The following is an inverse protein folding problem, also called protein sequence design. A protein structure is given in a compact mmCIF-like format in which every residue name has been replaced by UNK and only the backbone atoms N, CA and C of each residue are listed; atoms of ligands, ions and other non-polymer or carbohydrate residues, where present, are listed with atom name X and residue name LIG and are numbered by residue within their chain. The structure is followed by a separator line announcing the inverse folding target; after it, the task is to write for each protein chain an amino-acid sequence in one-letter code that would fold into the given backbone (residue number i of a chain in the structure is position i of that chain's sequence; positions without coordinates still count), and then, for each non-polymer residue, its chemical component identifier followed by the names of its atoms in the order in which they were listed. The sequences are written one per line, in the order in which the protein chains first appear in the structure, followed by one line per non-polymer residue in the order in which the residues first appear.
data_IF_039374341775
#
_entry.id   IF_039374341775
#
_cell.length_a   1.000
_cell.length_b   1.000
_cell.length_c   1.000
_cell.angle_alpha   90.00
_cell.angle_beta   90.00
_cell.angle_gamma   90.00
#
_symmetry.space_group_name_H-M   'P 1'
#
loop_
_entity.id
_entity.type
_entity.pdbx_description
1 polymer ?
#
# COMPACT_ATOMS: atom_id res chain seq x y z
N UNK A 1 23.94 -12.11 -0.26
CA UNK A 1 23.72 -13.40 0.31
C UNK A 1 22.89 -13.23 1.37
N UNK A 2 21.47 -14.03 1.30
CA UNK A 2 20.51 -13.49 2.52
C UNK A 2 21.27 -13.68 4.18
N UNK A 3 21.03 -13.04 4.58
CA UNK A 3 21.20 -13.05 6.18
C UNK A 3 20.39 -14.00 6.69
N UNK A 4 21.23 -14.77 7.27
CA UNK A 4 20.53 -16.05 8.20
C UNK A 4 19.99 -15.82 9.20
N UNK A 5 19.82 -14.56 9.74
CA UNK A 5 18.74 -13.85 11.30
C UNK A 5 17.30 -13.46 10.28
N UNK A 6 16.86 -13.05 9.12
CA UNK A 6 15.71 -12.39 8.70
C UNK A 6 16.12 -11.20 8.56
N UNK A 7 14.73 -10.53 8.26
CA UNK A 7 14.91 -9.13 8.09
C UNK A 7 15.03 -8.33 9.35
N UNK A 8 15.80 -7.51 9.59
CA UNK A 8 15.85 -6.30 10.78
C UNK A 8 14.83 -5.48 11.20
N UNK A 9 13.96 -5.11 9.75
CA UNK A 9 12.39 -4.72 9.60
C UNK A 9 11.71 -5.56 8.74
N UNK A 10 10.40 -5.24 8.52
CA UNK A 10 9.03 -5.35 7.56
C UNK A 10 8.47 -3.89 7.88
N UNK A 11 8.63 -2.83 6.45
CA UNK A 11 7.75 -2.07 6.25
C UNK A 11 6.68 -2.02 5.53
N UNK A 12 5.79 -1.53 5.81
CA UNK A 12 4.61 -2.35 5.18
C UNK A 12 4.06 -0.69 4.13
N UNK A 13 3.29 -0.84 3.08
CA UNK A 13 2.22 0.32 2.62
C UNK A 13 1.45 -0.06 3.61
N UNK A 14 0.43 1.29 3.18
CA UNK A 14 -1.16 1.39 4.86
C UNK A 14 -2.00 0.64 3.37
N UNK A 15 -2.45 1.18 2.32
CA UNK A 15 -3.95 1.38 1.39
C UNK A 15 -4.12 0.43 0.95
N UNK A 16 -4.49 -0.47 0.58
CA UNK A 16 -4.37 -2.42 0.32
C UNK A 16 -3.46 -2.95 0.29
N UNK A 17 -2.99 -2.81 1.56
CA UNK A 17 -1.27 -4.01 1.91
C UNK A 17 -2.05 -3.99 3.88
N UNK A 18 -1.91 -2.98 4.17
CA UNK A 18 -1.99 -3.07 6.00
C UNK A 18 -3.40 -3.18 6.08
N UNK A 19 -4.32 -2.01 5.38
CA UNK A 19 -5.56 -1.85 5.39
C UNK A 19 -6.03 -2.07 4.19
N UNK A 20 -7.30 -2.77 4.45
CA UNK A 20 -8.39 -2.52 3.60
C UNK A 20 -9.23 -0.89 3.63
N UNK A 21 -9.18 -0.12 2.79
CA UNK A 21 -9.53 1.12 3.29
C UNK A 21 -10.23 1.69 1.82
N UNK A 22 -10.36 1.15 1.47
CA UNK A 22 -11.57 0.77 -0.33
C UNK A 22 -13.00 1.32 -0.04
N UNK A 23 -13.55 0.66 1.08
CA UNK A 23 -15.05 0.62 1.62
C UNK A 23 -15.35 2.33 1.53
N UNK A 24 -14.43 3.02 3.01
CA UNK A 24 -14.51 4.36 2.93
C UNK A 24 -14.14 5.26 1.95
N UNK A 25 -13.24 5.31 1.18
CA UNK A 25 -12.67 6.07 0.15
C UNK A 25 -13.70 5.62 -1.04
N UNK A 26 -14.50 4.24 -1.08
CA UNK A 26 -15.11 4.62 -2.46
C UNK A 26 -16.49 5.55 -2.00
N UNK A 27 -16.99 4.89 -0.64
CA UNK A 27 -18.26 5.55 0.15
C UNK A 27 -17.85 7.27 -0.15
N UNK A 28 -16.65 7.76 -0.06
CA UNK A 28 -16.36 8.96 -0.03
C UNK A 28 -16.59 9.81 -1.43
N UNK A 29 -16.09 9.36 -2.35
CA UNK A 29 -16.62 9.15 -3.71
C UNK A 29 -17.95 9.32 -4.32
N UNK A 30 -18.35 8.66 -3.89
CA UNK A 30 -19.99 8.29 -4.58
C UNK A 30 -20.99 9.32 -3.48
N UNK A 31 -20.50 9.69 -2.12
CA UNK A 31 -21.14 11.36 -1.76
C UNK A 31 -20.81 12.55 -2.49
N UNK A 32 -19.74 12.62 -2.97
CA UNK A 32 -18.68 13.60 -3.60
C UNK A 32 -19.78 13.67 -5.29
N UNK A 33 -20.17 12.33 -5.73
CA UNK A 33 -20.98 12.10 -7.50
C UNK A 33 -22.18 12.67 -6.61
N UNK A 34 -22.82 11.93 -5.94
CA UNK A 34 -24.26 12.29 -5.69
C UNK A 34 -23.92 14.20 -5.56
N UNK A 35 -23.41 14.99 -4.67
CA UNK A 35 -23.14 16.30 -4.93
C UNK A 35 -23.50 17.02 -6.05
N UNK A 36 -23.02 16.23 -6.71
CA UNK A 36 -22.79 16.86 -8.29
C UNK A 36 -24.16 15.98 -9.44
N UNK A 37 -25.07 15.67 -9.07
CA UNK A 37 -25.79 14.61 -9.75
C UNK A 37 -25.30 14.00 -10.42
N UNK A 38 -24.34 12.84 -10.31
CA UNK A 38 -23.92 11.94 -11.00
C UNK A 38 -24.37 10.57 -10.18
N UNK A 39 -24.42 9.61 -10.91
CA UNK A 39 -24.40 7.88 -11.06
C UNK A 39 -23.15 8.18 -9.84
N UNK A 40 -23.66 7.03 -8.60
CA UNK A 40 -22.58 6.16 -8.10
C UNK A 40 -21.94 5.11 -9.07
N UNK A 41 -20.38 5.06 -8.46
CA UNK A 41 -19.24 4.38 -9.08
C UNK A 41 -19.83 2.31 -8.26
N UNK A 42 -19.82 2.14 -9.08
CA UNK A 42 -19.78 0.22 -8.36
C UNK A 42 -18.12 0.30 -7.52
N UNK A 43 -18.60 -0.66 -6.74
CA UNK A 43 -17.25 -1.02 -4.88
C UNK A 43 -16.43 -1.24 -6.00
N UNK A 44 -16.54 -2.74 -6.98
CA UNK A 44 -16.01 -3.30 -7.31
C UNK A 44 -14.85 -2.34 -8.33
N UNK A 45 -15.62 -0.92 -9.34
CA UNK A 45 -14.49 -0.38 -10.51
C UNK A 45 -13.86 0.90 -9.33
N UNK A 46 -14.80 1.34 -7.87
CA UNK A 46 -13.70 1.96 -7.52
C UNK A 46 -12.51 1.62 -6.98
N UNK A 47 -12.83 0.20 -6.22
CA UNK A 47 -11.81 -0.35 -5.55
C UNK A 47 -10.42 -0.54 -6.28
N UNK A 48 -10.25 -0.79 -7.52
CA UNK A 48 -9.26 -1.03 -8.50
C UNK A 48 -8.45 0.62 -8.68
N UNK A 49 -8.60 1.57 -8.23
CA UNK A 49 -7.93 2.83 -8.59
C UNK A 49 -7.97 3.41 -6.84
N UNK A 50 -8.05 2.96 -6.04
CA UNK A 50 -7.93 3.34 -4.25
C UNK A 50 -6.52 3.28 -4.15
N UNK A 51 -5.63 2.98 -4.97
CA UNK A 51 -3.99 2.66 -5.00
C UNK A 51 -3.39 4.06 -5.44
N UNK A 52 -4.10 4.58 -6.49
CA UNK A 52 -4.02 5.67 -6.54
C UNK A 52 -4.39 6.94 -6.01
N UNK A 53 -5.35 6.98 -4.73
CA UNK A 53 -5.32 7.83 -3.81
C UNK A 53 -6.86 8.59 -4.62
N UNK A 54 -6.94 10.18 -4.19
CA UNK A 54 -7.42 10.77 -4.53
C UNK A 54 -7.49 11.13 -6.56
N UNK A 55 -6.16 10.97 -6.93
CA UNK A 55 -5.95 11.28 -8.21
C UNK A 55 -6.81 9.92 -8.60
N UNK A 56 -6.79 8.71 -8.56
CA UNK A 56 -7.92 7.58 -8.82
C UNK A 56 -9.33 7.39 -8.79
N UNK A 57 -9.74 7.96 -7.66
CA UNK A 57 -11.17 7.97 -7.19
C UNK A 57 -11.81 9.29 -7.90
N UNK A 58 -10.96 10.38 -8.24
CA UNK A 58 -11.29 11.52 -9.25
C UNK A 58 -11.32 10.79 -11.23
N UNK A 59 -10.69 9.82 -11.42
CA UNK A 59 -10.76 9.74 -12.38
C UNK A 59 -11.82 8.95 -13.07
N UNK A 60 -11.89 8.02 -12.02
CA UNK A 60 -13.08 7.36 -12.40
C UNK A 60 -14.36 7.46 -12.35
N UNK A 61 -14.78 8.42 -10.94
CA UNK A 61 -15.57 9.42 -10.99
C UNK A 61 -16.44 10.22 -11.57
N UNK A 62 -15.10 11.04 -12.30
CA UNK A 62 -15.27 12.28 -12.95
C UNK A 62 -14.93 12.36 -13.95
N UNK A 63 -13.66 11.26 -14.62
CA UNK A 63 -13.24 11.44 -15.94
C UNK A 63 -12.00 12.00 -15.92
N UNK A 64 -11.76 12.63 -15.53
CA UNK A 64 -10.37 13.87 -14.69
C UNK A 64 -9.44 13.47 -13.99
N UNK A 65 -8.32 14.36 -14.74
CA UNK A 65 -6.53 13.77 -13.79
C UNK A 65 -6.68 15.48 -13.34
N UNK A 66 -4.81 15.78 -13.00
CA UNK A 66 -4.57 16.92 -12.38
C UNK A 66 -4.34 18.00 -13.03
N UNK A 67 -4.60 17.69 -14.13
CA UNK A 67 -4.29 19.11 -15.03
C UNK A 67 -6.31 19.56 -16.09
N UNK A 68 -6.81 19.10 -15.41
CA UNK A 68 -8.48 19.36 -15.03
C UNK A 68 -8.69 20.57 -14.28
N UNK A 69 -9.01 22.09 -14.73
CA UNK A 69 -9.11 22.98 -14.27
C UNK A 69 -10.06 22.75 -12.84
N UNK A 70 -10.89 21.85 -12.83
CA UNK A 70 -11.87 21.46 -11.62
C UNK A 70 -10.67 20.65 -10.39
N UNK A 71 -10.08 19.70 -10.77
CA UNK A 71 -8.91 18.79 -9.89
C UNK A 71 -8.77 19.06 -8.87
N UNK A 72 -8.33 20.23 -8.56
CA UNK A 72 -7.60 20.96 -7.06
C UNK A 72 -9.23 21.00 -6.12
N UNK A 73 -10.12 21.73 -6.91
CA UNK A 73 -11.38 21.96 -5.72
C UNK A 73 -12.53 19.96 -5.82
N UNK A 74 -11.80 19.60 -6.64
CA UNK A 74 -12.57 18.11 -6.34
C UNK A 74 -12.15 17.34 -5.61
N UNK A 75 -10.70 17.25 -5.87
CA UNK A 75 -9.77 16.49 -4.61
C UNK A 75 -10.22 17.03 -3.08
N UNK A 76 -10.14 18.32 -3.05
CA UNK A 76 -9.71 18.60 -1.34
C UNK A 76 -11.80 18.59 -0.79
N UNK A 77 -12.85 18.57 -1.76
CA UNK A 77 -13.77 18.23 -1.96
C UNK A 77 -14.01 16.91 -1.00
N UNK A 78 -13.88 15.90 -1.57
CA UNK A 78 -13.22 14.39 -1.78
C UNK A 78 -12.45 14.31 -0.52
N UNK A 79 -11.19 14.85 -0.38
CA UNK A 79 -10.82 14.38 1.18
C UNK A 79 -11.37 14.97 2.06
N UNK A 80 -11.86 16.12 2.28
CA UNK A 80 -12.89 16.53 3.25
C UNK A 80 -14.05 15.53 3.48
N UNK A 81 -14.82 15.16 2.65
CA UNK A 81 -15.52 13.76 2.62
C UNK A 81 -15.10 12.61 3.31
N UNK A 82 -13.79 12.44 2.92
CA UNK A 82 -13.01 10.79 3.43
C UNK A 82 -12.90 11.12 4.69
N UNK A 83 -12.08 12.77 5.10
CA UNK A 83 -11.79 12.56 6.61
C UNK A 83 -12.95 12.89 7.70
N UNK A 84 -14.54 13.17 6.77
CA UNK A 84 -15.34 13.39 7.79
C UNK A 84 -15.46 11.71 8.26
N UNK A 85 -15.17 10.76 7.08
CA UNK A 85 -15.85 9.47 7.99
C UNK A 85 -14.59 8.35 7.61
N UNK A 86 -13.33 8.51 7.91
CA UNK A 86 -12.41 7.87 7.67
C UNK A 86 -12.15 6.64 8.14
N UNK A 87 -13.14 6.08 8.84
CA UNK A 87 -12.86 4.67 9.36
C UNK A 87 -14.73 4.02 10.04
N UNK A 88 -14.90 3.98 8.76
CA UNK A 88 -16.27 3.19 9.02
C UNK A 88 -16.21 1.62 8.46
N UNK A 89 -15.90 1.44 7.21
CA UNK A 89 -15.60 0.09 7.54
C UNK A 89 -14.36 -0.11 7.12
N UNK A 90 -13.36 0.55 6.71
CA UNK A 90 -11.75 0.49 6.95
C UNK A 90 -11.31 -0.74 8.08
N UNK A 91 -10.93 -1.56 7.82
CA UNK A 91 -10.14 -2.60 8.98
C UNK A 91 -9.27 -2.90 8.07
N UNK A 92 -7.92 -4.08 8.91
CA UNK A 92 -6.73 -4.35 8.19
C UNK A 92 -7.29 -5.33 7.55
N UNK A 93 -6.22 -5.80 6.62
CA UNK A 93 -6.81 -7.09 6.09
C UNK A 93 -6.18 -8.34 7.12
N UNK A 94 -7.10 -9.46 6.63
CA UNK A 94 -7.34 -10.81 7.36
C UNK A 94 -6.08 -11.39 7.90
N UNK A 95 -5.12 -11.61 8.66
CA UNK A 95 -4.09 -11.74 9.20
C UNK A 95 -2.90 -11.45 9.33
N UNK A 96 -3.50 -9.46 9.13
CA UNK A 96 -2.44 -8.12 9.75
C UNK A 96 -2.07 -8.64 10.65
N UNK A 97 -3.05 -8.35 11.71
CA UNK A 97 -2.61 -8.89 13.39
C UNK A 97 -2.11 -9.37 13.63
N UNK A 98 -2.32 -10.96 13.45
CA UNK A 98 -1.45 -11.99 13.69
C UNK A 98 0.06 -11.86 13.59
N UNK A 99 0.47 -11.21 12.00
CA UNK A 99 1.70 -11.20 11.16
C UNK A 99 2.15 -9.82 12.57
N UNK A 100 1.82 -8.55 12.74
CA UNK A 100 2.76 -8.26 13.51
C UNK A 100 2.79 -8.44 15.19
N UNK A 101 1.95 -8.81 15.44
CA UNK A 101 2.07 -10.35 16.63
C UNK A 101 3.37 -11.01 16.55
N UNK A 102 3.55 -11.87 15.56
CA UNK A 102 4.55 -12.67 15.24
C UNK A 102 5.83 -12.16 14.60
N UNK A 103 5.78 -10.77 14.58
CA UNK A 103 7.28 -9.94 14.12
C UNK A 103 7.60 -9.56 15.63
N UNK A 104 6.55 -9.40 16.26
CA UNK A 104 7.27 -8.37 17.64
C UNK A 104 7.47 -9.95 18.32
N UNK A 105 7.01 -10.31 18.45
CA UNK A 105 7.66 -12.34 19.16
C UNK A 105 8.99 -12.54 18.86
N UNK A 106 9.28 -12.22 17.60
CA UNK A 106 10.54 -12.01 16.86
C UNK A 106 11.57 -11.47 17.13
N UNK A 107 11.15 -10.40 17.86
CA UNK A 107 11.86 -8.97 18.17
C UNK A 107 12.38 -8.28 16.47
N UNK A 108 11.37 -8.55 15.13
CA UNK A 108 11.26 -8.15 14.02
C UNK A 108 10.69 -6.63 14.21
N UNK A 109 11.52 -5.67 13.89
CA UNK A 109 10.33 -4.58 14.46
C UNK A 109 10.06 -4.66 12.73
N UNK A 110 8.79 -3.30 12.86
CA UNK A 110 7.51 -3.08 12.08
C UNK A 110 7.32 -1.92 11.84
N UNK A 111 6.89 -1.49 10.75
CA UNK A 111 6.63 0.20 10.50
C UNK A 111 5.63 0.21 8.73
N UNK A 112 4.98 1.66 8.72
CA UNK A 112 4.52 1.73 7.77
C UNK A 112 4.66 3.08 7.12
N UNK A 113 5.03 2.70 5.55
CA UNK A 113 5.47 3.98 4.71
C UNK A 113 4.34 4.40 3.92
N UNK A 114 3.38 5.28 3.76
CA UNK A 114 2.19 5.12 2.35
C UNK A 114 2.78 6.45 1.86
N UNK A 115 1.89 6.83 0.74
CA UNK A 115 1.71 8.05 0.44
C UNK A 115 0.30 8.77 0.31
N UNK A 116 -0.40 8.22 1.66
CA UNK A 116 -1.28 8.61 2.03
C UNK A 116 -0.64 10.04 3.00
N UNK A 117 -1.48 11.65 3.10
CA UNK A 117 -0.78 12.51 3.74
C UNK A 117 -1.04 12.34 5.20
N UNK A 118 0.29 12.60 6.21
CA UNK A 118 0.21 12.50 7.82
C UNK A 118 -1.54 12.89 8.30
N UNK A 119 -2.11 13.92 7.84
CA UNK A 119 -3.46 14.57 8.58
C UNK A 119 -4.66 13.41 8.30
N UNK A 120 -4.55 12.64 7.07
CA UNK A 120 -5.38 11.34 6.96
C UNK A 120 -5.06 10.38 7.73
N UNK A 121 -3.53 9.55 7.48
CA UNK A 121 -2.56 8.63 8.32
C UNK A 121 -2.92 8.78 9.66
N UNK A 122 -2.60 9.71 10.42
CA UNK A 122 -2.82 9.77 11.95
C UNK A 122 -4.02 9.20 12.21
N UNK A 123 -4.91 10.11 11.69
CA UNK A 123 -6.42 9.88 12.66
C UNK A 123 -7.05 8.35 12.07
N UNK A 124 -6.67 7.69 11.12
CA UNK A 124 -6.82 6.69 10.84
C UNK A 124 -6.61 5.53 11.36
N UNK A 125 -5.06 5.84 11.80
CA UNK A 125 -4.29 4.49 12.37
C UNK A 125 -5.04 4.84 13.89
N UNK A 126 -5.32 6.12 14.58
CA UNK A 126 -5.44 5.95 15.57
C UNK A 126 -6.81 5.20 16.04
N UNK A 127 -8.34 5.55 14.75
CA UNK A 127 -9.18 4.88 14.59
C UNK A 127 -9.33 3.62 15.14
N UNK A 128 -8.06 2.90 14.09
CA UNK A 128 -7.73 1.35 13.52
C UNK A 128 -7.35 0.60 14.84
N UNK A 129 -7.11 1.50 16.13
CA UNK A 129 -6.58 0.98 17.18
C UNK A 129 -5.76 -0.58 17.82
N UNK A 130 -4.83 -0.06 16.68
CA UNK A 130 -3.91 -1.21 16.73
C UNK A 130 -3.20 -2.16 17.44
N UNK A 131 -3.12 -3.38 17.77
CA UNK A 131 -2.55 -4.35 18.48
C UNK A 131 -1.39 -4.08 18.87
N UNK A 132 -0.62 -3.41 18.30
CA UNK A 132 1.33 -3.07 18.63
C UNK A 132 1.60 -1.51 17.30
N UNK A 133 1.82 -0.88 17.96
CA UNK A 133 2.23 0.03 17.56
C UNK A 133 3.12 -0.26 16.58
N UNK A 134 3.45 0.77 15.33
CA UNK A 134 4.26 0.39 14.26
C UNK A 134 5.53 0.94 15.55
N UNK A 135 6.93 0.73 14.68
CA UNK A 135 8.20 1.50 15.06
C UNK A 135 8.39 3.08 14.45
N UNK A 136 8.02 3.11 13.39
CA UNK A 136 7.85 4.27 12.21
C UNK A 136 6.67 4.29 11.90
N UNK A 137 6.16 5.59 11.38
CA UNK A 137 4.46 5.85 10.34
C UNK A 137 5.19 6.78 9.61
N UNK A 138 5.42 6.78 8.47
CA UNK A 138 6.47 7.49 7.02
C UNK A 138 4.78 8.41 6.33
N UNK A 139 4.15 9.01 6.01
CA UNK A 139 3.11 9.56 5.24
C UNK A 139 3.63 10.19 4.21
N UNK A 140 3.13 10.60 3.32
CA UNK A 140 3.20 11.17 1.87
C UNK A 140 3.71 12.59 1.97
N UNK A 141 3.86 13.10 2.59
CA UNK A 141 3.83 14.51 2.99
C UNK A 141 5.15 14.43 3.92
N UNK A 142 5.58 13.38 4.32
CA UNK A 142 6.93 13.35 5.28
C UNK A 142 8.26 13.93 4.57
N UNK A 143 8.57 12.89 3.57
CA UNK A 143 9.68 13.60 2.53
C UNK A 143 9.35 14.14 0.97
N UNK A 144 9.95 14.92 0.85
CA UNK A 144 9.79 15.76 -0.39
C UNK A 144 9.52 14.77 -1.49
N UNK A 145 9.80 13.69 -1.53
CA UNK A 145 9.30 12.80 -2.73
C UNK A 145 8.95 11.38 -2.45
N UNK A 146 7.34 11.83 -2.83
CA UNK A 146 6.50 10.18 -2.28
C UNK A 146 7.16 8.85 -3.08
N UNK A 147 6.64 8.03 -2.46
CA UNK A 147 6.78 6.51 -3.52
C UNK A 147 5.84 7.07 -5.15
N UNK A 148 7.20 6.32 -6.04
CA UNK A 148 7.99 5.12 -6.39
C UNK A 148 9.67 5.58 -5.86
N UNK A 149 9.90 7.34 -5.52
CA UNK A 149 11.34 7.22 -4.99
C UNK A 149 11.01 6.75 -3.58
N UNK A 150 12.71 6.59 -3.40
CA UNK A 150 13.34 5.62 -2.20
C UNK A 150 13.13 6.53 -0.93
N UNK A 151 13.38 7.82 -0.83
CA UNK A 151 13.03 9.01 0.24
C UNK A 151 12.43 8.52 1.27
N UNK A 152 11.14 8.32 1.29
CA UNK A 152 10.40 7.55 2.58
C UNK A 152 10.82 6.55 3.16
N UNK A 153 11.23 5.53 2.38
CA UNK A 153 11.73 3.97 2.91
C UNK A 153 13.16 4.55 4.03
N UNK A 154 14.45 5.43 2.99
CA UNK A 154 15.58 5.48 3.73
C UNK A 154 15.18 6.69 5.01
N UNK A 155 13.88 7.56 4.96
CA UNK A 155 13.76 8.33 6.09
C UNK A 155 13.36 7.08 7.40
N UNK A 156 11.94 6.56 6.60
CA UNK A 156 11.83 5.13 7.90
C UNK A 156 12.90 4.04 8.79
N UNK A 157 13.80 3.89 7.89
CA UNK A 157 14.95 3.49 8.12
C UNK A 157 15.47 4.04 8.88
N UNK A 158 16.18 5.08 9.04
CA UNK A 158 16.91 6.50 9.89
C UNK A 158 15.92 6.38 11.49
N UNK A 159 14.69 6.40 11.01
CA UNK A 159 13.57 6.53 12.45
C UNK A 159 13.86 5.47 12.91
N UNK A 160 14.10 4.02 12.53
CA UNK A 160 14.06 2.51 13.24
C UNK A 160 15.64 2.35 13.44
N UNK A 161 16.34 3.22 13.54
CA UNK A 161 18.11 2.85 13.35
C UNK A 161 18.40 1.62 12.62
N UNK A 162 18.12 1.36 11.69
CA UNK A 162 18.34 -0.01 10.40
C UNK A 162 18.96 0.54 9.38
N UNK A 163 19.89 -0.07 8.50
CA UNK A 163 20.43 -0.20 7.38
C UNK A 163 18.69 -1.04 6.37
N UNK A 164 18.89 -0.05 4.97
CA UNK A 164 18.20 -0.47 4.48
C UNK A 164 17.64 -2.18 3.56
N UNK A 165 19.17 -2.53 3.55
CA UNK A 165 19.34 -3.73 3.07
C UNK A 165 18.82 -4.92 3.59
N UNK A 166 18.71 -4.36 5.12
CA UNK A 166 18.45 -5.06 6.73
C UNK A 166 16.71 -4.87 6.30
N UNK A 167 16.01 -4.33 5.91
CA UNK A 167 14.75 -3.89 6.03
C UNK A 167 14.12 -5.12 4.57
N UNK A 168 12.76 -5.41 4.62
CA UNK A 168 11.91 -5.71 3.66
C UNK A 168 10.60 -4.54 3.32
N UNK A 169 10.54 -4.17 2.07
CA UNK A 169 9.29 -3.29 1.97
C UNK A 169 8.00 -4.37 1.28
N UNK A 170 7.00 -4.05 1.86
CA UNK A 170 5.58 -5.16 1.28
C UNK A 170 4.58 -3.93 0.67
N UNK A 171 4.26 -4.05 -0.28
CA UNK A 171 3.07 -3.22 -0.99
C UNK A 171 2.38 -3.92 -2.16
N UNK A 172 1.13 -3.31 -2.13
CA UNK A 172 -0.04 -3.67 -3.66
C UNK A 172 0.28 -2.78 -4.80
N UNK A 173 1.15 -2.39 -4.72
CA UNK A 173 1.21 -1.06 -5.75
C UNK A 173 2.65 -1.15 -6.74
N UNK A 174 2.74 -0.93 -8.09
CA UNK A 174 4.41 -0.75 -8.07
C UNK A 174 4.84 -0.08 -7.56
N UNK A 175 4.65 1.13 -7.51
CA UNK A 175 5.42 2.27 -6.89
C UNK A 175 6.15 1.77 -5.62
N UNK A 176 5.68 0.79 -4.67
CA UNK A 176 5.96 -0.02 -3.57
C UNK A 176 7.49 -0.58 -3.78
N UNK A 177 7.11 -1.43 -5.20
CA UNK A 177 8.27 -2.40 -5.38
C UNK A 177 9.53 -1.66 -5.75
N UNK A 178 9.08 -0.37 -6.60
CA UNK A 178 10.21 0.61 -7.19
C UNK A 178 10.61 1.54 -5.96
N UNK A 179 10.06 1.44 -5.35
CA UNK A 179 10.66 2.21 -4.21
C UNK A 179 11.48 1.58 -3.31
N UNK A 180 10.68 0.27 -2.85
CA UNK A 180 11.93 -0.68 -2.12
C UNK A 180 12.94 -1.35 -2.39
N UNK A 181 13.10 -1.20 -3.98
CA UNK A 181 14.10 -1.59 -4.78
C UNK A 181 15.34 -0.56 -5.00
N UNK A 182 14.58 0.47 -5.39
CA UNK A 182 16.02 1.77 -5.57
C UNK A 182 16.32 2.12 -4.02
N UNK A 183 15.20 1.55 -2.61
CA UNK A 183 15.95 1.32 -1.60
C UNK A 183 16.72 0.59 -1.18
N UNK A 184 17.30 -0.38 -1.99
CA UNK A 184 17.89 -1.68 -1.70
C UNK A 184 17.09 -2.57 -0.57
N UNK A 185 16.14 -2.46 -0.59
CA UNK A 185 15.05 -3.76 0.05
C UNK A 185 14.79 -4.96 -0.50
N UNK A 186 14.45 -5.41 -0.09
CA UNK A 186 13.74 -6.79 -0.50
C UNK A 186 12.27 -6.17 -0.53
N UNK A 187 11.80 -6.61 -1.51
CA UNK A 187 10.50 -6.62 -1.82
C UNK A 187 9.16 -7.77 -2.04
N UNK A 188 8.05 -7.29 -1.71
CA UNK A 188 7.45 -8.57 -1.45
C UNK A 188 6.38 -7.57 -1.86
N UNK A 189 5.14 -8.72 -3.19
CA UNK A 189 4.15 -7.64 -3.89
C UNK A 189 3.05 -8.19 -2.79
N UNK A 190 1.86 -7.79 -2.14
CA UNK A 190 0.58 -8.28 -1.86
C UNK A 190 -0.40 -8.11 -3.01
N UNK A 191 -0.61 -9.70 -3.20
CA UNK A 191 -1.57 -9.98 -4.14
C UNK A 191 -2.84 -9.94 -3.58
N UNK A 192 -3.34 -10.38 -2.51
CA UNK A 192 -4.54 -9.90 -1.68
C UNK A 192 -4.74 -8.35 -1.83
N UNK A 193 -3.95 -7.63 -2.36
CA UNK A 193 -4.61 -5.87 -2.31
C UNK A 193 -5.00 -5.40 -3.66
N UNK A 194 -5.18 -4.07 -4.05
CA UNK A 194 -6.01 -3.64 -4.87
C UNK A 194 -5.41 -3.48 -5.65
N UNK A 195 -3.96 -4.01 -6.25
CA UNK A 195 -2.88 -4.16 -7.55
C UNK A 195 -3.14 -2.96 -8.77
N UNK A 196 -4.30 -2.00 -8.71
CA UNK A 196 -4.22 -1.10 -9.64
C UNK A 196 -5.05 -2.07 -10.80
N UNK A 197 -4.14 -0.82 -11.87
CA UNK A 197 -5.13 -0.98 -13.44
C UNK A 197 -3.61 -1.22 -14.49
N UNK A 198 -2.72 -0.98 -14.01
CA UNK A 198 -1.65 -0.86 -15.47
C UNK A 198 -1.00 -2.15 -15.93
N UNK A 199 0.03 -2.65 -14.28
CA UNK A 199 1.30 -3.84 -14.59
C UNK A 199 0.39 -5.17 -14.09
N UNK A 200 1.03 -6.13 -14.54
CA UNK A 200 0.15 -7.80 -13.51
C UNK A 200 1.38 -7.43 -12.70
N UNK A 201 1.11 -8.01 -11.19
CA UNK A 201 2.03 -7.59 -10.50
C UNK A 201 3.29 -8.66 -10.20
N UNK A 202 3.48 -9.90 -11.17
CA UNK A 202 4.37 -10.94 -11.56
C UNK A 202 5.58 -9.77 -11.85
N UNK A 203 4.95 -8.44 -13.39
CA UNK A 203 5.78 -8.25 -13.89
C UNK A 203 6.39 -6.97 -12.85
N UNK A 204 6.41 -6.54 -11.86
CA UNK A 204 6.59 -5.34 -11.22
C UNK A 204 7.95 -5.93 -10.46
N UNK A 205 8.37 -7.00 -10.61
CA UNK A 205 10.00 -7.24 -10.04
C UNK A 205 10.36 -7.31 -9.15
N UNK A 206 8.86 -7.54 -7.86
CA UNK A 206 9.10 -7.85 -6.73
C UNK A 206 10.51 -9.36 -6.59
N UNK A 207 10.48 -9.69 -5.04
CA UNK A 207 11.28 -10.59 -4.74
C UNK A 207 10.62 -11.62 -4.28
N UNK A 208 9.50 -11.52 -3.95
CA UNK A 208 8.22 -12.62 -3.52
C UNK A 208 7.08 -11.73 -3.84
N UNK A 209 5.75 -12.54 -3.91
CA UNK A 209 4.13 -12.58 -3.91
C UNK A 209 3.20 -12.87 -2.73
N UNK A 210 2.83 -12.70 -2.38
CA UNK A 210 2.08 -13.06 -1.59
C UNK A 210 0.33 -13.17 -1.80
N UNK A 211 -0.07 -14.09 -1.10
CA UNK A 211 -1.76 -14.00 -1.50
C UNK A 211 -2.28 -14.29 -0.01
N UNK A 212 -1.60 -13.91 0.45
CA UNK A 212 -1.95 -13.50 2.15
C UNK A 212 -0.78 -12.92 3.19
N UNK A 213 -1.12 -11.84 4.26
CA UNK A 213 -0.41 -11.59 5.26
C UNK A 213 0.91 -12.35 5.94
N UNK A 214 0.46 -13.56 6.22
CA UNK A 214 0.81 -14.80 6.75
C UNK A 214 1.83 -15.31 6.27
N UNK A 215 2.49 -15.24 4.71
CA UNK A 215 2.94 -15.40 4.16
C UNK A 215 3.75 -14.90 4.16
N UNK A 216 4.46 -13.62 5.06
CA UNK A 216 5.47 -12.72 5.06
C UNK A 216 6.21 -13.79 6.18
N UNK A 217 5.77 -14.46 6.52
CA UNK A 217 6.32 -15.34 7.90
C UNK A 217 7.32 -16.66 6.89
N UNK A 218 6.75 -16.65 5.97
CA UNK A 218 7.53 -17.88 5.34
C UNK A 218 8.55 -17.55 4.40
N UNK A 219 8.70 -16.41 4.06
CA UNK A 219 10.26 -15.57 3.99
C UNK A 219 11.24 -15.18 4.92
N UNK A 220 10.85 -15.50 6.02
CA UNK A 220 11.51 -15.21 7.30
C UNK A 220 11.73 -16.83 7.42
N UNK A 221 11.52 -18.00 6.86
CA UNK A 221 12.37 -18.94 7.17
C UNK A 221 13.55 -19.20 6.39
N UNK A 222 14.92 -20.22 7.45
CA UNK A 222 16.39 -19.85 6.93
C UNK A 222 16.34 -20.22 5.25
N UNK A 223 14.87 -20.41 4.72
CA UNK A 223 15.01 -21.43 3.19
C UNK A 223 13.91 -21.24 2.59
N UNK A 224 13.87 -19.61 2.38
CA UNK A 224 12.87 -19.47 1.63
C UNK A 224 11.89 -20.24 0.36
N UNK A 225 11.19 -20.04 0.28
CA UNK A 225 10.54 -20.45 -1.24
C UNK A 225 10.72 -19.83 -2.08
N UNK A 226 11.32 -20.94 -3.53
CA UNK A 226 11.88 -20.22 -4.65
C UNK A 226 10.62 -19.03 -5.20
N UNK A 227 11.36 -18.03 -5.68
CA UNK A 227 10.36 -17.00 -6.32
C UNK A 227 9.51 -18.26 -7.75
N UNK A 228 8.38 -18.66 -8.06
CA UNK A 228 8.02 -18.65 -9.12
C UNK A 228 8.21 -18.13 -10.24
N UNK A 229 8.76 -18.82 -11.13
CA UNK A 229 9.38 -17.57 -12.47
C UNK A 229 7.77 -17.69 -12.77
N UNK A 230 7.54 -16.21 -13.66
CA UNK A 230 6.15 -16.09 -14.42
C UNK A 230 6.11 -17.01 -15.46
N UNK A 231 5.05 -17.30 -15.93
CA UNK A 231 4.72 -18.60 -16.98
C UNK A 231 5.17 -17.69 -17.76
N UNK A 232 6.71 -18.56 -19.05
CA UNK A 232 6.64 -18.10 -20.41
C UNK A 232 5.63 -18.17 -20.99
N UNK A 233 4.97 -16.03 -21.42
CA UNK A 233 4.39 -16.47 -22.52
C UNK A 233 4.21 -16.77 -23.50
N UNK A 234 3.20 -17.89 -23.95
CA UNK A 234 3.27 -18.77 -25.10
C UNK A 234 2.75 -17.72 -25.86
N UNK A 235 3.23 -18.29 -27.51
CA UNK A 235 3.39 -17.26 -28.25
C UNK A 235 1.75 -16.83 -28.77
N UNK A 236 1.56 -15.85 -28.78
CA UNK A 236 -0.36 -15.94 -29.16
C UNK A 236 -0.56 -16.45 -30.34
N UNK A 237 -0.92 -17.29 -30.60
CA UNK A 237 -1.68 -17.86 -32.09
C UNK A 237 -2.76 -16.75 -32.45
N UNK A 238 -2.06 -16.38 -33.65
CA UNK A 238 -2.91 -15.39 -34.68
C UNK A 238 -3.37 -16.30 -35.58
N UNK A 239 -4.62 -16.55 -35.27
CA UNK A 239 -4.99 -17.35 -36.36
C UNK A 239 -6.62 -15.93 -36.86
#
# INVERSE_FOLDING_TARGET
MADPLGPAAVLFDLDGTFADTAPDMAAALNRLLARYDRPAVPFEQARRHVSSGSRGMLAVGFGIGPEDPRYAALRDEYLSLYAADIHCESCLFPGIAELVEALDAQGICWGIVTNKPAWLTDPLLEAMALPIRPACVVSGDTTPRPKPHPDPLFHACGLIDREASACWYVGDDQRDIQAGRAAGMRTLAALYGYLGIELHPRDWGADGLLEHPLEVLRFLAPDPPPISPAPASGPADVA
#
